data_IF_389069257875
#
_entry.id   IF_389069257875
#
_cell.length_a   1.000
_cell.length_b   1.000
_cell.length_c   1.000
_cell.angle_alpha   90.00
_cell.angle_beta   90.00
_cell.angle_gamma   90.00
#
_symmetry.space_group_name_H-M   'P 1'
#
loop_
_entity.id
_entity.type
_entity.pdbx_description
1 polymer ?
#
# COMPACT_ATOMS: atom_id res chain seq x y z
N UNK A 1 -9.04 10.57 -15.96
CA UNK A 1 -7.91 8.88 -15.13
C UNK A 1 -7.31 9.40 -14.23
N UNK A 2 -6.23 10.49 -13.81
CA UNK A 2 -5.35 10.98 -13.37
C UNK A 2 -6.50 11.14 -11.75
N UNK A 3 -7.01 11.96 -11.65
CA UNK A 3 -8.15 12.33 -11.02
C UNK A 3 -8.69 11.10 -10.37
N UNK A 4 -9.21 10.50 -11.23
CA UNK A 4 -9.93 9.26 -11.06
C UNK A 4 -9.08 8.09 -10.33
N UNK A 5 -7.67 7.99 -10.52
CA UNK A 5 -6.71 7.20 -9.84
C UNK A 5 -6.57 7.74 -8.38
N UNK A 6 -6.45 9.10 -8.09
CA UNK A 6 -6.47 9.90 -6.96
C UNK A 6 -7.35 9.28 -5.88
N UNK A 7 -8.61 9.77 -6.40
CA UNK A 7 -10.19 9.48 -5.88
C UNK A 7 -10.57 8.27 -5.17
N UNK A 8 -9.87 7.21 -6.11
CA UNK A 8 -10.43 6.19 -5.52
C UNK A 8 -8.94 4.98 -4.52
N UNK A 9 -7.89 5.27 -4.66
CA UNK A 9 -6.70 5.54 -3.62
C UNK A 9 -7.44 6.23 -2.45
N UNK A 10 -8.13 7.43 -2.59
CA UNK A 10 -8.35 8.37 -1.30
C UNK A 10 -9.85 7.79 -0.95
N UNK A 11 -10.33 7.30 -2.07
CA UNK A 11 -12.14 6.65 -1.17
C UNK A 11 -11.56 5.61 -0.02
N UNK A 12 -12.77 5.75 0.17
CA UNK A 12 -12.63 4.89 1.24
C UNK A 12 -13.09 3.72 1.58
N UNK A 13 -13.57 3.00 0.21
CA UNK A 13 -13.57 2.09 -0.52
C UNK A 13 -12.46 1.29 -0.62
N UNK A 14 -11.19 1.85 -0.85
CA UNK A 14 -9.88 1.13 -1.16
C UNK A 14 -8.77 1.12 0.37
N UNK A 15 -9.36 1.10 0.99
CA UNK A 15 -9.14 0.68 2.60
C UNK A 15 -7.75 -0.46 1.94
N UNK A 16 -7.54 -1.29 1.69
CA UNK A 16 -6.40 -2.14 1.46
C UNK A 16 -5.19 -1.22 1.30
N UNK A 17 -5.63 -0.54 0.20
CA UNK A 17 -4.15 0.69 -0.03
C UNK A 17 -3.83 1.37 0.53
N UNK A 18 -4.85 2.44 1.37
CA UNK A 18 -4.09 3.36 2.39
C UNK A 18 -3.90 2.49 3.68
N UNK A 19 -4.68 1.40 3.66
CA UNK A 19 -4.19 0.85 5.21
C UNK A 19 -2.34 0.11 4.77
N UNK A 20 -2.30 -0.45 3.81
CA UNK A 20 -1.07 -0.84 3.68
C UNK A 20 -0.17 0.38 3.29
N UNK A 21 -0.08 1.00 2.70
CA UNK A 21 0.81 2.66 3.05
C UNK A 21 0.70 3.02 4.15
N UNK A 22 -0.18 3.26 5.01
CA UNK A 22 0.00 3.44 6.65
C UNK A 22 0.64 2.49 7.03
N UNK A 23 0.64 0.84 7.05
CA UNK A 23 1.20 0.52 7.79
C UNK A 23 2.96 -0.04 7.46
N UNK A 24 3.34 0.37 6.41
CA UNK A 24 4.54 0.33 5.52
C UNK A 24 5.28 1.57 6.42
N UNK A 25 4.69 3.15 6.35
CA UNK A 25 4.86 4.89 6.67
C UNK A 25 5.53 4.10 8.73
N UNK A 26 4.37 3.65 9.13
CA UNK A 26 4.63 3.63 10.73
C UNK A 26 6.07 3.25 10.94
N UNK A 27 6.66 2.02 10.69
CA UNK A 27 7.99 1.90 11.83
C UNK A 27 8.92 2.50 10.77
N UNK A 28 9.18 3.78 10.43
CA UNK A 28 10.54 4.42 9.60
C UNK A 28 10.29 5.65 10.60
N UNK A 29 11.41 5.97 11.26
CA UNK A 29 11.48 6.96 12.03
C UNK A 29 11.76 8.39 10.94
N UNK A 30 11.61 9.30 11.21
CA UNK A 30 11.61 10.75 10.53
C UNK A 30 12.38 10.99 9.55
N UNK A 31 13.73 10.59 10.45
CA UNK A 31 15.28 10.92 9.70
C UNK A 31 15.28 9.70 8.48
N UNK A 32 14.38 8.66 8.38
CA UNK A 32 14.49 7.65 6.97
C UNK A 32 13.83 7.92 5.94
N UNK A 33 12.69 9.22 5.86
CA UNK A 33 12.24 9.97 5.06
C UNK A 33 12.67 9.10 3.56
N UNK A 34 13.71 8.99 3.10
CA UNK A 34 14.18 8.48 1.67
C UNK A 34 14.22 7.15 1.92
N UNK A 35 14.29 6.22 2.90
CA UNK A 35 14.15 4.74 2.65
C UNK A 35 12.62 4.77 2.60
N UNK A 36 12.39 5.19 3.18
CA UNK A 36 10.91 5.04 3.36
C UNK A 36 10.17 5.62 1.77
N UNK A 37 10.50 6.31 1.11
CA UNK A 37 10.17 6.91 0.04
C UNK A 37 10.70 5.66 -0.98
N UNK A 38 11.84 5.08 -0.70
CA UNK A 38 12.73 3.84 -1.74
C UNK A 38 11.06 2.58 -1.52
N UNK A 39 11.09 2.60 -0.24
CA UNK A 39 10.00 1.24 -0.14
C UNK A 39 8.80 1.74 -0.71
N UNK A 40 8.00 2.89 -0.50
CA UNK A 40 7.03 3.05 -1.62
C UNK A 40 7.22 3.03 -3.10
N UNK A 41 8.44 3.60 -3.53
CA UNK A 41 8.74 3.08 -4.79
C UNK A 41 8.83 1.80 -5.11
N UNK A 42 9.29 0.82 -4.45
CA UNK A 42 9.46 -0.63 -4.49
C UNK A 42 8.07 -1.24 -4.88
N UNK A 43 7.68 -0.61 -3.52
CA UNK A 43 5.75 -1.25 -4.19
C UNK A 43 5.57 -0.67 -5.15
N UNK A 44 5.29 0.97 -6.06
CA UNK A 44 4.63 1.18 -6.90
C UNK A 44 5.37 0.22 -8.60
N UNK A 45 6.46 0.06 -7.89
CA UNK A 45 7.33 -1.12 -9.10
C UNK A 45 6.99 -2.02 -9.61
N UNK A 46 6.63 -2.66 -8.32
CA UNK A 46 6.05 -4.28 -8.08
C UNK A 46 4.78 -3.86 -8.31
N UNK A 47 3.74 -3.00 -8.04
CA UNK A 47 2.29 -2.62 -8.53
C UNK A 47 2.03 -2.12 -9.88
N UNK A 48 2.97 -1.76 -10.61
CA UNK A 48 2.85 -1.39 -11.74
C UNK A 48 3.09 -2.33 -13.08
N UNK A 49 3.95 -2.88 -12.47
CA UNK A 49 4.46 -4.34 -13.43
C UNK A 49 3.27 -5.18 -13.60
N UNK A 50 2.66 -5.77 -12.71
CA UNK A 50 1.74 -6.70 -12.64
C UNK A 50 0.44 -6.18 -12.90
N UNK A 51 0.17 -4.61 -12.58
CA UNK A 51 -1.32 -4.37 -13.17
C UNK A 51 -0.74 -4.42 -14.84
N UNK A 52 0.55 -4.12 -15.52
CA UNK A 52 0.68 -4.13 -17.09
C UNK A 52 0.53 -5.47 -17.43
N UNK A 53 0.93 -6.81 -16.38
CA UNK A 53 1.14 -8.29 -16.73
C UNK A 53 -0.93 -8.67 -16.66
N UNK A 54 -1.45 -8.10 -16.13
CA UNK A 54 -2.47 -8.93 -15.89
C UNK A 54 -3.92 -7.93 -16.77
N UNK A 55 -3.60 -6.22 -17.02
CA UNK A 55 -4.27 -5.80 -18.33
C UNK A 55 -4.05 -6.39 -19.42
N UNK A 56 -2.95 -6.79 -19.93
CA UNK A 56 -2.46 -7.17 -21.13
C UNK A 56 -2.83 -8.81 -20.87
N UNK A 57 -3.16 -9.50 -19.97
CA UNK A 57 -3.76 -10.95 -20.19
C UNK A 57 -2.69 -11.76 -19.81
N UNK A 58 -1.45 -11.40 -20.28
CA UNK A 58 -0.30 -12.10 -20.15
C UNK A 58 -0.27 -13.13 -18.39
N UNK A 59 -0.62 -12.38 -17.67
CA UNK A 59 -0.99 -13.32 -16.21
C UNK A 59 -2.69 -12.92 -15.78
N UNK A 60 -2.97 -13.98 -15.54
CA UNK A 60 -4.78 -14.22 -15.46
C UNK A 60 -4.77 -14.64 -13.89
N UNK A 61 -4.87 -14.51 -12.74
CA UNK A 61 -4.89 -14.70 -11.23
C UNK A 61 -6.68 -14.88 -10.96
N UNK A 62 -6.61 -15.95 -10.76
CA UNK A 62 -7.99 -15.81 -10.34
C UNK A 62 -8.13 -14.59 -9.20
N UNK A 63 -9.37 -13.77 -9.40
CA UNK A 63 -9.69 -12.57 -8.48
C UNK A 63 -10.10 -13.29 -6.78
N UNK A 64 -10.79 -14.13 -6.45
CA UNK A 64 -10.68 -14.51 -5.24
C UNK A 64 -9.44 -14.87 -4.22
N UNK A 65 -8.07 -15.16 -5.25
CA UNK A 65 -6.77 -15.17 -4.39
C UNK A 65 -6.20 -13.89 -4.25
N UNK A 66 -6.67 -13.07 -4.96
CA UNK A 66 -5.85 -12.13 -5.14
C UNK A 66 -6.67 -11.17 -3.69
N UNK A 67 -7.84 -11.24 -4.08
CA UNK A 67 -8.80 -10.40 -2.55
C UNK A 67 -8.49 -11.20 -1.60
N UNK A 68 -7.68 -12.12 -1.18
CA UNK A 68 -7.40 -12.77 -0.15
C UNK A 68 -6.33 -12.61 0.23
N UNK A 69 -5.09 -12.38 -0.53
CA UNK A 69 -3.63 -11.92 -0.73
C UNK A 69 -3.67 -10.48 0.18
N UNK A 70 -4.61 -9.96 -0.60
CA UNK A 70 -4.39 -8.18 -0.35
C UNK A 70 -4.58 -8.14 1.35
N UNK A 71 -5.49 -8.21 2.04
CA UNK A 71 -5.68 -8.23 3.36
C UNK A 71 -4.91 -8.64 4.21
N UNK A 72 -4.33 -10.36 3.86
CA UNK A 72 -2.85 -11.02 4.05
C UNK A 72 -1.72 -10.80 3.80
N UNK A 73 -1.42 -9.76 3.59
CA UNK A 73 -0.18 -8.96 2.88
C UNK A 73 -0.17 -7.60 4.18
N UNK A 74 -1.49 -6.67 4.76
CA UNK A 74 -1.31 -5.76 5.61
C UNK A 74 -1.11 -6.87 6.76
N UNK A 75 -2.18 -7.46 7.15
CA UNK A 75 -2.17 -8.16 8.18
C UNK A 75 -0.50 -8.98 8.68
N UNK A 76 0.24 -9.50 7.94
CA UNK A 76 1.43 -9.93 7.85
C UNK A 76 2.09 -8.36 8.65
N UNK A 77 2.33 -7.63 7.74
CA UNK A 77 2.77 -6.34 7.80
C UNK A 77 2.76 -5.64 9.48
N UNK A 78 1.55 -5.99 9.21
CA UNK A 78 1.00 -5.08 10.72
C UNK A 78 1.35 -5.88 12.03
N UNK A 79 1.12 -7.60 12.07
CA UNK A 79 1.95 -8.49 12.99
C UNK A 79 3.40 -7.82 12.61
N UNK A 80 4.38 -7.88 12.09
CA UNK A 80 5.73 -7.67 11.87
C UNK A 80 5.86 -6.43 12.33
N UNK A 81 5.48 -5.63 12.76
CA UNK A 81 5.45 -3.73 12.98
C UNK A 81 5.38 -3.86 14.48
N UNK A 82 4.30 -4.75 14.75
CA UNK A 82 3.49 -5.32 16.48
C UNK A 82 4.90 -5.65 17.07
N UNK A 83 5.69 -6.75 16.30
CA UNK A 83 6.50 -7.68 17.22
C UNK A 83 8.20 -6.66 17.16
N UNK A 84 8.23 -6.14 15.88
CA UNK A 84 9.72 -5.29 15.76
C UNK A 84 9.44 -3.96 16.67
N UNK A 85 8.44 -3.50 16.74
CA UNK A 85 8.36 -1.77 17.33
C UNK A 85 9.09 -1.26 18.78
N UNK A 86 9.74 -2.61 18.90
CA UNK A 86 11.09 -1.59 20.12
C UNK A 86 12.22 -1.86 19.34
N UNK A 87 12.30 -2.62 17.82
CA UNK A 87 13.68 -2.54 17.76
C UNK A 87 13.82 -0.97 16.59
N UNK A 88 15.08 0.14 16.52
CA UNK A 88 15.44 1.19 15.99
C UNK A 88 15.90 1.16 14.90
N UNK A 89 16.18 -0.22 14.08
CA UNK A 89 16.52 -0.38 12.28
C UNK A 89 16.06 -1.71 11.96
N UNK A 90 14.66 -1.18 11.72
CA UNK A 90 14.33 -2.05 10.42
C UNK A 90 15.17 -2.75 9.17
N UNK A 91 15.13 -3.89 9.23
CA UNK A 91 15.94 -4.29 8.34
C UNK A 91 15.30 -3.70 7.12
N UNK A 92 16.19 -3.23 5.78
CA UNK A 92 15.75 -2.18 5.08
C UNK A 92 15.36 -3.25 3.84
N UNK A 93 16.54 -4.06 3.58
CA UNK A 93 16.23 -5.32 2.59
C UNK A 93 14.73 -5.89 2.77
N UNK A 94 15.16 -6.36 4.16
CA UNK A 94 13.27 -7.21 4.35
C UNK A 94 12.60 -6.40 3.96
N UNK A 95 12.47 -5.21 3.90
CA UNK A 95 11.07 -3.96 4.47
C UNK A 95 10.85 -3.86 2.36
N UNK A 96 11.89 -3.79 1.85
CA UNK A 96 11.93 -3.55 -0.05
C UNK A 96 11.43 -4.86 -0.31
N UNK A 97 11.94 -5.88 -0.19
CA UNK A 97 11.52 -6.86 -0.54
C UNK A 97 10.19 -7.44 -0.40
N UNK A 98 9.52 -6.93 0.49
CA UNK A 98 8.21 -7.49 1.06
C UNK A 98 6.96 -6.13 0.42
N UNK A 99 7.88 -5.19 0.38
CA UNK A 99 6.55 -3.71 -0.39
C UNK A 99 6.87 -4.43 -1.86
N UNK A 100 7.67 -4.72 -2.53
CA UNK A 100 8.23 -5.38 -4.03
C UNK A 100 7.26 -6.15 -4.29
N UNK A 101 6.64 -7.30 -3.28
CA UNK A 101 6.27 -8.83 -3.38
C UNK A 101 4.70 -8.28 -3.28
N UNK A 102 4.39 -7.25 -2.27
CA UNK A 102 3.06 -6.60 -2.26
C UNK A 102 2.65 -5.94 -3.13
N UNK A 103 3.03 -5.38 -3.16
CA UNK A 103 3.11 -4.47 -4.98
C UNK A 103 2.37 -5.14 -6.08
N UNK A 104 3.25 -6.49 -6.19
CA UNK A 104 2.86 -7.50 -7.24
C UNK A 104 1.41 -8.38 -6.71
N UNK A 105 1.19 -8.39 -5.48
CA UNK A 105 -0.04 -8.80 -5.55
C UNK A 105 -1.15 -7.52 -5.58
N UNK A 106 -0.70 -6.44 -4.64
CA UNK A 106 -1.86 -5.28 -4.82
C UNK A 106 -2.07 -4.90 -6.52
N UNK A 107 -1.19 -4.67 -7.57
CA UNK A 107 -1.19 -4.71 -8.63
C UNK A 107 -2.33 -5.26 -9.56
N UNK A 108 -1.85 -7.02 -9.04
CA UNK A 108 -3.02 -7.82 -9.99
C UNK A 108 -4.48 -7.34 -9.45
N UNK A 109 -4.61 -6.84 -7.93
CA UNK A 109 -6.40 -6.84 -7.62
C UNK A 109 -6.95 -4.99 -8.50
N UNK A 110 -6.65 -4.38 -9.10
CA UNK A 110 -6.76 -3.00 -9.49
C UNK A 110 -6.77 -3.32 -11.39
N UNK A 111 -6.30 -4.66 -11.70
CA UNK A 111 -6.63 -4.67 -12.88
C UNK A 111 -7.78 -4.64 -13.45
N UNK A 112 -8.47 -5.84 -12.61
CA UNK A 112 -9.89 -5.86 -13.41
C UNK A 112 -10.57 -4.46 -12.97
N UNK A 113 -10.31 -3.42 -12.26
CA UNK A 113 -10.97 -1.88 -12.33
C UNK A 113 -10.67 -1.22 -13.33
N UNK A 114 -9.81 -1.36 -13.60
CA UNK A 114 -8.63 -0.59 -14.95
C UNK A 114 -9.68 -0.97 -16.17
N UNK A 115 -9.89 -2.82 -16.53
CA UNK A 115 -10.08 -3.56 -17.53
C UNK A 115 -11.58 -2.70 -17.71
N UNK A 116 -12.61 -2.95 -16.66
CA UNK A 116 -13.63 -2.03 -16.65
C UNK A 116 -13.91 -1.11 -16.96
N UNK A 117 -13.28 -0.25 -17.02
CA UNK A 117 -13.10 1.53 -17.52
C UNK A 117 -12.23 1.75 -18.88
N UNK A 118 -11.43 0.48 -19.15
CA UNK A 118 -11.04 0.67 -20.79
C UNK A 118 -12.32 0.11 -22.13
N UNK A 119 -12.49 1.47 -22.94
CA UNK A 119 -12.93 0.58 -24.11
C UNK A 119 -12.44 -0.43 -24.90
N UNK A 120 -13.09 -1.16 -25.77
CA UNK A 120 -13.07 -1.85 -26.52
C UNK A 120 -11.94 -1.83 -27.79
N UNK A 121 -11.90 -0.24 -28.12
CA UNK A 121 -10.73 0.07 -28.88
C UNK A 121 -9.92 1.28 -28.59
N UNK A 122 -9.73 1.66 -27.25
CA UNK A 122 -8.24 2.01 -26.62
C UNK A 122 -7.15 1.77 -26.08
N UNK A 123 -5.98 2.27 -26.82
CA UNK A 123 -4.74 1.94 -26.74
C UNK A 123 -4.74 2.11 -25.40
N UNK A 124 -4.01 1.21 -24.38
CA UNK A 124 -3.56 0.47 -22.89
C UNK A 124 -2.49 1.57 -22.65
N UNK A 125 -1.94 1.71 -23.54
CA UNK A 125 -0.53 2.75 -22.92
C UNK A 125 -0.78 3.75 -22.05
N UNK A 126 -1.84 4.74 -22.94
CA UNK A 126 -1.94 6.03 -21.83
C UNK A 126 -2.98 6.25 -20.85
N UNK A 127 -4.35 5.00 -20.11
CA UNK A 127 -4.79 4.71 -18.78
C UNK A 127 -3.70 4.19 -18.57
N UNK A 128 -3.23 3.20 -18.36
CA UNK A 128 -2.00 2.74 -17.58
C UNK A 128 -1.02 3.60 -17.58
N UNK A 129 -0.35 4.43 -17.84
CA UNK A 129 0.44 5.11 -17.49
C UNK A 129 -0.33 6.11 -15.93
N UNK A 130 -1.69 7.07 -16.67
CA UNK A 130 -1.88 7.93 -16.09
C UNK A 130 -2.86 7.08 -14.68
N UNK A 131 -2.81 6.26 -14.75
CA UNK A 131 -3.71 5.29 -13.97
C UNK A 131 -2.74 5.24 -12.72
N UNK A 132 -1.51 4.67 -12.90
CA UNK A 132 0.20 4.70 -12.40
C UNK A 132 0.52 5.76 -11.64
N UNK A 133 0.44 6.87 -12.17
CA UNK A 133 0.88 8.38 -12.00
C UNK A 133 0.04 8.71 -11.02
N UNK A 134 -1.29 8.16 -11.15
CA UNK A 134 -2.29 8.84 -9.71
C UNK A 134 -1.99 7.65 -8.71
N UNK A 135 -2.02 6.69 -8.71
CA UNK A 135 -1.58 5.96 -7.54
C UNK A 135 -0.62 6.58 -6.85
N UNK A 136 0.54 6.53 -7.85
CA UNK A 136 1.76 7.32 -6.84
C UNK A 136 1.74 8.46 -6.28
N UNK A 137 1.17 9.19 -7.20
CA UNK A 137 0.81 10.66 -6.52
C UNK A 137 -0.04 10.38 -4.52
N UNK A 138 -1.12 9.61 -5.43
CA UNK A 138 -2.03 9.20 -3.80
C UNK A 138 -1.11 8.58 -2.57
N UNK A 139 -0.27 7.95 -3.08
CA UNK A 139 0.72 7.35 -2.49
C UNK A 139 1.48 8.38 -1.27
N UNK A 140 2.23 9.55 -2.49
CA UNK A 140 2.77 10.25 -1.25
C UNK A 140 2.41 11.15 -0.88
N UNK A 141 0.95 11.48 -1.03
CA UNK A 141 -0.37 12.55 0.14
C UNK A 141 -0.36 11.52 1.28
N UNK A 142 -0.95 10.06 0.81
CA UNK A 142 -0.82 9.51 2.11
C UNK A 142 0.78 9.74 3.05
N UNK A 143 1.62 9.15 2.48
CA UNK A 143 2.97 9.29 2.77
C UNK A 143 3.05 10.66 3.85
N UNK A 144 3.22 12.08 3.08
CA UNK A 144 3.23 13.23 3.38
C UNK A 144 2.49 13.12 4.85
N UNK A 145 1.18 13.21 5.26
CA UNK A 145 -0.15 13.15 6.09
C UNK A 145 0.13 11.89 7.34
N UNK A 146 0.99 11.06 7.17
CA UNK A 146 1.49 10.34 7.86
C UNK A 146 2.60 10.65 8.34
N UNK A 147 3.48 11.28 8.15
CA UNK A 147 4.44 11.84 8.42
C UNK A 147 4.46 12.77 9.42
N UNK A 148 3.86 13.79 8.61
CA UNK A 148 2.57 14.83 10.15
C UNK A 148 2.47 14.36 10.95
N UNK A 149 1.66 13.56 10.75
CA UNK A 149 0.91 13.05 12.06
C UNK A 149 1.79 12.15 13.50
N UNK A 150 3.15 11.33 12.57
CA UNK A 150 4.28 11.24 13.37
C UNK A 150 4.72 11.68 13.91
N UNK A 151 5.10 13.28 13.50
CA UNK A 151 5.31 14.50 14.10
C UNK A 151 4.67 14.98 15.32
N UNK A 152 3.21 15.15 14.83
CA UNK A 152 2.11 16.12 15.64
C UNK A 152 1.89 14.82 16.86
N UNK A 153 2.56 13.47 16.82
CA UNK A 153 1.89 12.37 18.22
C UNK A 153 3.67 12.10 18.69
N UNK A 154 4.71 12.41 18.49
CA UNK A 154 5.99 12.69 19.08
C UNK A 154 6.25 13.76 19.40
N UNK A 155 6.30 14.88 18.41
CA UNK A 155 6.45 16.03 19.29
C UNK A 155 5.34 17.03 19.77
N UNK A 156 4.46 17.04 20.17
CA UNK A 156 3.26 17.65 20.38
C UNK A 156 2.61 16.98 21.79
N UNK A 157 2.54 15.96 21.18
CA UNK A 157 1.83 14.70 22.23
C UNK A 157 2.98 13.96 23.33
N UNK A 158 4.39 14.01 22.75
CA UNK A 158 5.23 13.05 23.49
C UNK A 158 4.75 11.92 23.52
N UNK A 159 4.21 11.26 22.47
CA UNK A 159 3.89 9.57 22.47
C UNK A 159 5.37 9.16 21.91
N UNK A 160 5.78 7.52 22.79
CA UNK A 160 6.89 7.61 22.54
C UNK A 160 6.76 6.24 20.85
N UNK A 161 7.65 6.55 20.77
CA UNK A 161 7.42 5.73 18.64
C UNK A 161 6.87 4.02 19.14
N UNK A 162 7.51 3.78 19.58
CA UNK A 162 6.68 1.99 20.01
C UNK A 162 5.44 2.09 20.38
N UNK A 163 4.76 2.99 21.08
CA UNK A 163 3.32 3.05 21.51
C UNK A 163 2.31 3.56 20.08
N UNK A 164 3.51 4.24 19.46
CA UNK A 164 2.52 4.77 18.62
C UNK A 164 2.64 4.04 17.21
N UNK A 165 3.76 2.90 17.25
CA UNK A 165 3.74 1.72 16.08
C UNK A 165 2.72 0.52 16.59
N UNK A 166 2.41 0.69 17.96
CA UNK A 166 1.48 -0.60 18.31
C UNK A 166 0.17 -0.34 18.07
N UNK A 167 -0.71 1.26 18.78
CA UNK A 167 -1.77 1.20 18.48
C UNK A 167 -2.20 1.13 17.07
N UNK A 168 -1.31 1.69 16.04
CA UNK A 168 -1.72 2.04 14.60
C UNK A 168 -1.30 1.01 14.23
N UNK A 169 -0.38 -0.19 14.30
CA UNK A 169 -0.67 -1.16 13.83
C UNK A 169 -1.56 -1.91 14.14
N UNK A 170 -2.19 -2.13 15.38
CA UNK A 170 -3.64 -2.70 15.95
C UNK A 170 -4.28 -2.38 15.23
N UNK A 171 -4.45 -1.12 15.23
CA UNK A 171 -5.85 -0.61 14.31
C UNK A 171 -6.30 -1.18 12.99
N UNK A 172 -4.71 -1.19 12.12
CA UNK A 172 -4.77 -1.30 10.98
C UNK A 172 -5.05 -3.34 11.00
N UNK A 173 -4.57 -3.94 11.88
CA UNK A 173 -4.33 -5.60 12.03
C UNK A 173 -5.81 -5.82 12.25
N UNK A 174 -6.91 -5.10 12.44
CA UNK A 174 -8.35 -5.29 13.04
C UNK A 174 -8.59 -4.66 11.69
N UNK A 175 -8.66 -3.88 11.21
CA UNK A 175 -9.25 -3.72 9.66
C UNK A 175 -8.68 -4.55 8.74
N UNK A 176 -7.91 -4.91 8.77
CA UNK A 176 -7.56 -5.89 7.75
C UNK A 176 -7.97 -7.13 7.81
N UNK A 177 -8.36 -7.72 9.45
CA UNK A 177 -9.00 -8.80 9.66
C UNK A 177 -10.39 -9.06 9.14
N UNK A 178 -11.14 -7.60 9.25
CA UNK A 178 -12.50 -7.52 9.12
C UNK A 178 -12.33 -8.55 7.59
N UNK A 179 -11.66 -7.49 6.77
CA UNK A 179 -11.48 -7.48 4.74
C UNK A 179 -10.99 -8.81 4.45
N UNK A 180 -10.11 -9.45 5.47
CA UNK A 180 -9.59 -11.22 5.55
C UNK A 180 -10.82 -11.65 5.02
N UNK A 181 -11.88 -11.44 6.28
CA UNK A 181 -12.97 -12.77 6.73
C UNK A 181 -14.59 -12.61 5.89
N UNK A 182 -14.41 -10.83 5.83
CA UNK A 182 -15.33 -10.79 4.39
C UNK A 182 -15.04 -11.12 3.10
N UNK A 183 -14.02 -12.18 2.71
CA UNK A 183 -13.40 -12.27 1.56
C UNK A 183 -13.57 -13.62 1.30
N UNK A 184 -13.99 -14.32 2.82
CA UNK A 184 -13.48 -15.74 2.79
C UNK A 184 -15.24 -16.36 2.50
#
# INVERSE_FOLDING_TARGET
MIVFSINNICDLKAYDHICYVLVLCIPFPLKEWKKLLLAVTAFTIGHSLTLLLSVTEIIRPPSYLIEILIPLTIIFSSITNIVKRKNNHPSLTANYVAALLFGFIHGMGFSYLLKSMLGINESLLFPLFSFNLGIEIGQLIIVATTLVLIVVLTKIFYIKRADYIFFTSTAIFGIALMLFLERL
#
